data_IF_892676648866
#
_entry.id   IF_892676648866
#
_cell.length_a   1.000
_cell.length_b   1.000
_cell.length_c   1.000
_cell.angle_alpha   90.00
_cell.angle_beta   90.00
_cell.angle_gamma   90.00
#
_symmetry.space_group_name_H-M   'P 1'
#
loop_
_entity.id
_entity.type
_entity.pdbx_description
1 polymer ?
#
# COMPACT_ATOMS: atom_id res chain seq x y z
N UNK A 1 -2.02 -11.79 30.14
CA UNK A 1 -1.41 -12.06 28.45
C UNK A 1 -3.07 -12.67 27.60
N UNK A 2 -3.79 -11.47 27.69
CA UNK A 2 -4.95 -11.87 26.60
C UNK A 2 -4.42 -12.42 24.84
N UNK A 3 -4.57 -13.27 24.65
CA UNK A 3 -4.76 -13.67 22.72
C UNK A 3 -5.61 -12.86 22.22
N UNK A 4 -4.65 -12.06 21.66
CA UNK A 4 -5.23 -10.53 20.51
C UNK A 4 -5.12 -11.35 19.25
N UNK A 5 -5.99 -11.16 18.47
CA UNK A 5 -6.32 -11.73 17.16
C UNK A 5 -4.82 -10.40 16.50
N UNK A 6 -4.92 -9.72 17.22
CA UNK A 6 -3.42 -8.90 16.17
C UNK A 6 -2.41 -8.56 16.43
N UNK A 7 -1.43 -8.50 15.15
CA UNK A 7 -0.12 -8.38 14.77
C UNK A 7 0.67 -8.08 15.73
N UNK A 8 1.48 -8.79 16.44
CA UNK A 8 2.16 -7.99 17.59
C UNK A 8 3.73 -7.49 16.91
N UNK A 9 3.90 -6.11 17.76
CA UNK A 9 4.47 -5.10 16.85
C UNK A 9 5.34 -4.56 17.93
N UNK A 10 6.16 -4.17 18.18
CA UNK A 10 7.44 -2.89 18.55
C UNK A 10 7.51 -3.95 19.92
N UNK A 11 7.56 -3.70 21.02
CA UNK A 11 7.60 -4.18 22.37
C UNK A 11 7.41 -5.46 22.54
N UNK A 12 6.08 -6.23 21.98
CA UNK A 12 5.43 -6.73 21.63
C UNK A 12 5.76 -7.90 20.54
N UNK A 13 6.78 -7.32 20.11
CA UNK A 13 7.52 -8.25 18.97
C UNK A 13 8.84 -9.33 19.38
N UNK A 14 9.26 -10.34 19.82
CA UNK A 14 10.18 -10.52 20.31
C UNK A 14 10.70 -12.07 19.29
N UNK A 15 12.04 -12.41 19.67
CA UNK A 15 12.66 -13.33 19.23
C UNK A 15 12.74 -13.61 17.54
N UNK A 16 12.67 -12.91 16.82
CA UNK A 16 12.30 -12.44 15.69
C UNK A 16 13.31 -11.17 14.95
N UNK A 17 14.40 -10.88 15.84
CA UNK A 17 14.92 -9.89 16.07
C UNK A 17 16.29 -9.77 14.51
N UNK A 18 16.81 -10.92 14.48
CA UNK A 18 17.59 -11.31 13.54
C UNK A 18 17.18 -11.42 11.84
N UNK A 19 15.91 -12.57 11.95
CA UNK A 19 15.00 -12.49 10.72
C UNK A 19 14.68 -10.80 10.24
N UNK A 20 14.55 -10.23 11.07
CA UNK A 20 14.05 -8.83 10.69
C UNK A 20 14.96 -7.81 10.34
N UNK A 21 16.09 -7.95 10.75
CA UNK A 21 17.12 -7.34 10.65
C UNK A 21 17.76 -7.43 9.39
N UNK A 22 17.75 -8.69 8.68
CA UNK A 22 18.40 -8.95 7.64
C UNK A 22 17.16 -8.79 6.76
N UNK A 23 16.17 -8.72 6.71
CA UNK A 23 15.19 -8.08 5.39
C UNK A 23 14.80 -6.58 5.31
N UNK A 24 14.96 -5.92 6.83
CA UNK A 24 15.33 -4.59 6.90
C UNK A 24 16.75 -4.04 5.99
N UNK A 25 17.79 -4.94 6.31
CA UNK A 25 18.72 -4.32 5.84
C UNK A 25 19.14 -4.09 4.02
N UNK A 26 18.42 -5.53 3.63
CA UNK A 26 18.05 -5.87 2.14
C UNK A 26 17.27 -4.74 1.96
N UNK A 27 16.13 -4.84 2.29
CA UNK A 27 14.85 -3.90 2.00
C UNK A 27 14.65 -2.48 2.07
N UNK A 28 14.95 -1.92 2.61
CA UNK A 28 15.84 -0.51 2.77
C UNK A 28 17.10 0.24 1.66
N UNK A 29 17.50 -0.44 0.77
CA UNK A 29 18.31 -0.01 -0.06
C UNK A 29 17.25 -0.27 -1.11
N UNK A 30 17.20 1.01 -1.83
CA UNK A 30 16.25 0.95 -2.90
C UNK A 30 16.76 0.55 -4.59
N UNK A 31 18.24 0.39 -4.35
CA UNK A 31 18.60 -0.93 -5.73
C UNK A 31 18.68 -2.23 -5.38
N UNK A 32 17.99 -2.66 -4.17
CA UNK A 32 17.76 -3.72 -3.73
C UNK A 32 16.84 -4.54 -4.63
N UNK A 33 17.12 -5.61 -5.24
CA UNK A 33 15.92 -6.52 -5.42
C UNK A 33 15.90 -7.81 -5.33
N UNK A 34 16.30 -7.86 -4.15
CA UNK A 34 16.10 -9.01 -3.28
C UNK A 34 13.95 -8.98 -2.52
N UNK A 35 14.11 -10.02 -2.80
CA UNK A 35 12.76 -10.79 -2.57
C UNK A 35 12.76 -11.86 -1.59
N UNK A 36 11.49 -11.77 -0.28
CA UNK A 36 11.86 -12.18 0.21
C UNK A 36 9.94 -13.74 0.59
N UNK A 37 9.99 -14.26 0.38
CA UNK A 37 9.07 -15.33 0.71
C UNK A 37 8.81 -16.06 2.36
N UNK A 38 8.16 -15.71 3.14
CA UNK A 38 7.48 -16.22 4.56
C UNK A 38 6.75 -16.88 4.34
N UNK A 39 6.77 -18.13 4.57
CA UNK A 39 6.19 -19.61 4.95
C UNK A 39 6.31 -20.29 6.31
N UNK A 40 4.98 -20.60 6.62
CA UNK A 40 4.78 -21.73 8.05
C UNK A 40 3.70 -21.70 8.45
N UNK A 41 3.63 -22.27 9.65
CA UNK A 41 2.23 -22.58 9.99
C UNK A 41 1.15 -21.61 10.81
N UNK A 42 -0.06 -21.33 11.02
CA UNK A 42 -1.03 -20.78 10.74
C UNK A 42 -0.42 -19.89 12.75
N UNK A 43 -0.69 -18.73 12.86
CA UNK A 43 -0.05 -18.02 13.96
C UNK A 43 0.90 -18.23 14.74
N UNK A 44 2.06 -18.48 13.72
CA UNK A 44 3.61 -18.19 14.14
C UNK A 44 3.99 -16.68 13.71
N UNK A 45 2.77 -15.94 14.11
CA UNK A 45 3.45 -14.32 13.61
C UNK A 45 4.09 -13.53 12.30
N UNK A 46 3.81 -14.64 10.98
CA UNK A 46 4.51 -13.98 10.44
C UNK A 46 3.89 -12.69 9.45
N UNK A 47 2.32 -12.29 10.20
CA UNK A 47 2.16 -11.32 9.78
C UNK A 47 2.28 -9.89 10.51
N UNK A 48 2.78 -10.20 11.66
CA UNK A 48 3.51 -9.46 12.99
C UNK A 48 4.85 -9.36 12.21
N UNK A 49 6.07 -10.04 11.50
CA UNK A 49 7.28 -10.13 10.66
C UNK A 49 6.90 -8.69 10.21
N UNK A 50 5.86 -9.31 8.71
CA UNK A 50 5.44 -7.84 8.08
C UNK A 50 4.80 -7.06 8.06
N UNK A 51 4.67 -6.43 9.59
CA UNK A 51 4.10 -5.20 10.14
C UNK A 51 4.79 -4.28 10.84
N UNK A 52 6.08 -5.45 11.27
CA UNK A 52 7.12 -4.57 12.04
C UNK A 52 7.70 -4.27 11.11
N UNK A 53 8.26 -5.23 9.82
CA UNK A 53 8.62 -4.76 8.79
C UNK A 53 8.39 -3.35 8.17
N UNK A 54 7.02 -3.21 7.80
CA UNK A 54 6.19 -1.51 7.31
C UNK A 54 6.97 -0.62 8.18
N UNK A 55 6.49 -0.77 9.36
CA UNK A 55 6.54 -0.18 10.51
C UNK A 55 8.25 0.85 10.54
N UNK A 56 9.04 -0.04 10.60
CA UNK A 56 10.91 0.24 10.22
C UNK A 56 11.08 1.25 8.79
N UNK A 57 10.28 0.51 8.38
CA UNK A 57 10.59 1.36 6.43
C UNK A 57 10.24 2.25 6.32
N UNK A 58 8.98 2.28 7.24
CA UNK A 58 8.24 3.64 7.44
C UNK A 58 9.14 4.81 8.05
N UNK A 59 9.85 4.52 8.58
CA UNK A 59 10.38 5.33 9.56
C UNK A 59 11.90 6.55 8.64
N UNK A 60 12.31 5.33 7.05
CA UNK A 60 12.91 5.65 6.59
C UNK A 60 12.56 6.54 5.33
N UNK A 61 12.82 7.81 4.64
CA UNK A 61 12.49 8.74 3.94
C UNK A 61 13.03 8.27 2.51
N UNK A 62 13.56 6.98 2.33
CA UNK A 62 14.18 6.77 0.71
C UNK A 62 13.62 5.79 0.48
N UNK A 63 12.76 5.24 1.07
CA UNK A 63 11.52 3.66 0.22
C UNK A 63 10.06 4.03 1.23
N UNK A 64 8.99 4.18 0.50
CA UNK A 64 7.77 3.94 0.47
C UNK A 64 7.17 2.32 0.53
N UNK A 65 6.79 1.86 1.70
CA UNK A 65 6.35 0.86 2.51
C UNK A 65 4.65 0.21 2.29
N UNK A 66 4.57 -0.50 0.76
CA UNK A 66 3.27 -1.06 0.46
C UNK A 66 3.02 -2.20 1.54
N UNK A 67 1.87 -1.66 2.34
CA UNK A 67 1.12 -3.20 3.11
C UNK A 67 -0.22 -3.33 1.82
N UNK A 68 -0.31 -4.78 1.39
CA UNK A 68 -1.78 -5.02 0.64
C UNK A 68 -2.18 -6.33 1.50
N UNK A 69 -2.94 -6.88 1.72
CA UNK A 69 -3.58 -8.31 1.68
C UNK A 69 -4.92 -8.99 0.87
N UNK A 70 -4.24 -9.61 0.05
CA UNK A 70 -5.09 -10.15 -0.91
C UNK A 70 -6.39 -10.98 0.12
N UNK A 71 -6.36 -11.49 1.38
CA UNK A 71 -7.71 -11.69 1.94
C UNK A 71 -8.59 -10.54 2.36
N UNK A 72 -8.35 -8.92 2.20
CA UNK A 72 -9.14 -7.93 2.31
C UNK A 72 -10.10 -7.56 1.17
N UNK A 73 -9.49 -8.55 0.01
CA UNK A 73 -10.54 -8.29 -1.07
C UNK A 73 -11.95 -8.81 -1.14
N UNK A 74 -13.04 -8.11 -1.51
CA UNK A 74 -14.22 -8.47 -1.83
C UNK A 74 -14.83 -9.24 -2.34
N UNK A 75 -14.38 -9.43 -3.88
CA UNK A 75 -14.51 -10.34 -4.66
C UNK A 75 -12.61 -11.01 -5.46
N UNK A 76 -12.75 -12.06 -5.69
CA UNK A 76 -11.22 -12.55 -6.08
C UNK A 76 -11.58 -12.51 -7.73
N UNK A 77 -11.31 -10.75 -8.33
CA UNK A 77 -11.20 -10.55 -9.61
C UNK A 77 -9.68 -9.23 -9.50
N UNK A 78 -9.30 -9.47 -10.92
CA UNK A 78 -8.21 -8.87 -11.00
C UNK A 78 -8.48 -7.36 -11.00
N UNK A 79 -9.68 -7.09 -11.70
CA UNK A 79 -9.71 -5.47 -11.48
C UNK A 79 -9.66 -5.15 -10.12
N UNK A 80 -10.55 -5.68 -8.69
CA UNK A 80 -10.65 -5.75 -7.70
C UNK A 80 -9.26 -5.47 -6.68
N UNK A 81 -8.46 -6.60 -7.75
CA UNK A 81 -7.07 -6.80 -7.26
C UNK A 81 -6.26 -5.46 -7.26
N UNK A 82 -6.24 -4.83 -8.37
CA UNK A 82 -5.38 -3.43 -8.87
C UNK A 82 -6.14 -2.41 -8.24
N UNK A 83 -7.49 -2.15 -8.33
CA UNK A 83 -7.50 -1.06 -7.53
C UNK A 83 -7.61 -1.53 -5.77
N UNK A 84 -7.43 -2.11 -5.47
CA UNK A 84 -7.38 -2.19 -3.96
C UNK A 84 -5.57 -2.15 -4.01
N UNK A 85 -4.82 -2.23 -4.65
CA UNK A 85 -3.44 -2.23 -4.55
C UNK A 85 -3.01 -0.80 -5.25
N UNK A 86 -3.54 -0.50 -6.18
CA UNK A 86 -4.00 1.26 -6.09
C UNK A 86 -4.17 2.15 -4.97
N UNK A 87 -5.26 1.81 -4.53
CA UNK A 87 -5.75 2.58 -3.21
C UNK A 87 -4.60 2.47 -2.09
N UNK A 88 -3.93 1.38 -1.92
CA UNK A 88 -2.56 1.36 -0.60
C UNK A 88 -1.61 1.96 -1.39
N UNK A 89 -0.88 1.68 -2.53
CA UNK A 89 -0.32 2.41 -3.04
C UNK A 89 -0.66 3.90 -2.30
N UNK A 90 -1.35 4.68 -3.53
CA UNK A 90 -1.31 6.31 -2.67
C UNK A 90 -1.68 6.54 -1.56
N UNK A 91 -2.47 5.92 -0.46
CA UNK A 91 -2.50 5.80 0.66
C UNK A 91 -1.00 5.74 1.79
N UNK A 92 -0.13 4.92 0.92
CA UNK A 92 0.78 4.73 1.14
C UNK A 92 2.27 6.01 0.86
N UNK A 93 1.72 6.46 0.02
CA UNK A 93 2.11 8.03 -0.57
C UNK A 93 1.91 9.61 -0.13
N UNK A 94 0.99 9.12 0.77
CA UNK A 94 -0.38 10.45 1.06
C UNK A 94 0.30 11.57 1.48
N UNK A 95 1.63 11.50 2.53
CA UNK A 95 2.69 12.33 2.99
C UNK A 95 3.56 13.03 2.08
N UNK A 96 4.12 11.84 1.24
CA UNK A 96 5.00 12.46 0.44
C UNK A 96 4.13 13.39 -0.70
N UNK A 97 2.94 13.17 -0.99
CA UNK A 97 2.19 13.86 -2.07
C UNK A 97 2.22 15.06 -1.50
N UNK A 98 2.05 15.58 -0.20
CA UNK A 98 1.23 16.41 0.72
C UNK A 98 0.02 16.52 0.65
N UNK A 99 -0.71 15.49 0.35
CA UNK A 99 -2.66 15.54 1.20
C UNK A 99 -2.11 14.83 2.55
N UNK A 100 -2.83 15.86 3.36
CA UNK A 100 -2.55 15.34 4.40
C UNK A 100 -3.88 14.91 5.18
N UNK A 101 -4.90 14.56 3.91
CA UNK A 101 -6.31 14.20 3.85
C UNK A 101 -5.97 12.83 3.32
N UNK A 102 -6.83 11.75 3.98
CA UNK A 102 -7.17 10.52 3.88
C UNK A 102 -7.38 10.18 2.53
N UNK A 103 -6.37 9.31 1.57
CA UNK A 103 -7.18 9.27 0.39
C UNK A 103 -8.00 8.26 -0.23
N UNK A 104 -8.11 7.05 1.35
CA UNK A 104 -9.42 6.58 1.36
C UNK A 104 -10.87 7.48 1.29
N UNK A 105 -11.03 8.68 1.78
CA UNK A 105 -12.17 9.71 1.98
C UNK A 105 -12.56 10.34 0.37
N UNK A 106 -11.35 10.62 -0.36
CA UNK A 106 -11.34 11.40 -1.55
C UNK A 106 -11.52 9.94 -2.20
N UNK A 107 -11.23 8.77 -2.26
CA UNK A 107 -11.45 7.18 -3.22
C UNK A 107 -13.18 7.65 -3.40
N UNK A 108 -13.78 7.76 -1.85
CA UNK A 108 -15.28 7.62 -1.72
C UNK A 108 -16.14 8.69 -1.70
N UNK A 109 -15.55 9.48 -1.76
CA UNK A 109 -16.09 11.01 -2.15
C UNK A 109 -16.95 11.35 -3.81
N UNK A 110 -17.62 12.14 -3.53
CA UNK A 110 -18.07 12.20 -4.83
C UNK A 110 -17.18 13.02 -5.79
N UNK A 111 -17.44 12.72 -7.19
CA UNK A 111 -16.67 13.37 -8.10
C UNK A 111 -16.39 14.71 -8.18
N UNK A 112 -17.76 15.36 -7.84
CA UNK A 112 -17.74 16.74 -8.03
C UNK A 112 -16.78 17.35 -7.15
N UNK A 113 -16.72 16.50 -5.62
CA UNK A 113 -15.77 17.08 -4.48
C UNK A 113 -14.59 16.72 -4.86
N UNK A 114 -14.23 15.68 -5.29
CA UNK A 114 -12.48 15.04 -5.88
C UNK A 114 -12.08 16.03 -6.39
N UNK A 115 -12.96 16.36 -7.26
CA UNK A 115 -12.11 17.37 -8.72
C UNK A 115 -11.56 18.64 -7.49
N UNK A 116 -12.58 19.37 -6.61
CA UNK A 116 -12.62 20.82 -6.34
C UNK A 116 -11.60 20.41 -5.01
N UNK A 117 -11.20 19.55 -4.99
CA UNK A 117 -9.64 19.20 -3.56
C UNK A 117 -8.60 18.94 -4.29
N UNK A 118 -8.99 18.51 -5.87
CA UNK A 118 -7.65 17.81 -6.74
C UNK A 118 -7.20 19.53 -7.46
N UNK A 119 -8.51 20.53 -7.93
CA UNK A 119 -8.03 21.82 -8.89
C UNK A 119 -7.30 23.00 -7.53
N UNK A 120 -7.53 22.31 -6.52
CA UNK A 120 -7.29 23.13 -5.18
C UNK A 120 -5.36 22.94 -5.10
N UNK A 121 -5.43 21.39 -5.30
CA UNK A 121 -4.07 21.04 -4.96
C UNK A 121 -3.19 21.61 -6.23
N UNK A 122 -2.16 21.70 -6.39
CA UNK A 122 -0.89 21.40 -7.03
C UNK A 122 -0.68 19.83 -8.06
N UNK A 123 -1.29 19.15 -7.69
CA UNK A 123 -1.10 17.59 -7.93
C UNK A 123 -1.36 16.99 -9.34
N UNK A 124 -0.61 18.01 -10.31
CA UNK A 124 -1.34 16.72 -11.45
C UNK A 124 -1.24 15.58 -11.68
N UNK A 125 0.28 14.82 -10.84
CA UNK A 125 0.34 13.60 -11.13
C UNK A 125 -1.14 12.64 -10.21
N UNK A 126 -1.83 13.23 -9.17
CA UNK A 126 -1.98 12.41 -8.32
C UNK A 126 -3.42 12.39 -9.30
N UNK A 127 -4.10 13.55 -9.69
CA UNK A 127 -5.39 13.98 -10.35
C UNK A 127 -5.66 12.99 -11.11
N UNK A 128 -4.59 12.09 -12.45
CA UNK A 128 -4.61 11.06 -13.45
C UNK A 128 -4.75 10.03 -12.86
N UNK A 129 -4.32 9.41 -11.37
CA UNK A 129 -4.21 8.16 -10.52
C UNK A 129 -5.76 8.26 -10.23
N UNK A 130 -6.31 9.10 -9.55
CA UNK A 130 -7.61 9.14 -8.80
C UNK A 130 -8.68 9.09 -9.48
N UNK A 131 -8.32 10.28 -11.15
CA UNK A 131 -9.27 9.71 -12.31
C UNK A 131 -9.26 8.31 -12.72
N UNK A 132 -8.57 7.77 -13.17
CA UNK A 132 -8.28 6.44 -13.37
C UNK A 132 -9.05 6.06 -12.40
N UNK A 133 -8.87 5.74 -11.37
CA UNK A 133 -9.50 4.74 -10.28
C UNK A 133 -10.93 4.97 -10.35
N UNK A 134 -11.80 6.25 -10.20
CA UNK A 134 -12.82 6.56 -10.58
C UNK A 134 -13.42 6.10 -11.69
N UNK A 135 -12.85 6.08 -13.31
CA UNK A 135 -13.41 5.38 -14.12
C UNK A 135 -13.09 4.05 -14.43
N UNK A 136 -12.42 3.22 -13.42
CA UNK A 136 -13.12 1.83 -12.98
C UNK A 136 -14.39 1.94 -12.76
N UNK A 137 -14.83 2.61 -12.01
CA UNK A 137 -15.99 2.46 -11.50
C UNK A 137 -17.35 2.70 -12.58
N UNK A 138 -17.49 3.13 -13.47
CA UNK A 138 -18.08 3.00 -14.49
C UNK A 138 -18.31 2.27 -15.64
N UNK A 139 -17.65 1.37 -15.65
CA UNK A 139 -18.07 -0.01 -16.93
C UNK A 139 -17.36 -0.06 -18.12
N UNK A 140 -16.33 -1.40 -17.75
CA UNK A 140 -15.38 -0.82 -19.34
C UNK A 140 -14.00 -0.90 -19.25
N UNK A 141 -12.68 -1.81 -18.18
CA UNK A 141 -11.96 -1.52 -18.15
C UNK A 141 -11.10 -2.47 -19.27
N UNK A 142 -9.60 -1.83 -19.77
CA UNK A 142 -8.69 -2.63 -20.53
C UNK A 142 -8.27 -3.23 -19.26
N UNK A 143 -8.22 -4.51 -19.07
CA UNK A 143 -7.59 -4.90 -17.87
C UNK A 143 -6.02 -5.42 -18.21
N UNK A 144 -5.15 -5.06 -19.48
CA UNK A 144 -3.58 -4.88 -19.67
C UNK A 144 -3.47 -3.64 -19.02
N UNK A 145 -4.06 -2.70 -19.43
CA UNK A 145 -3.37 -1.11 -19.21
C UNK A 145 -3.63 -0.77 -17.23
N UNK A 146 -4.67 -1.67 -16.82
CA UNK A 146 -4.94 -1.84 -15.19
C UNK A 146 -3.99 -2.37 -15.08
N UNK A 147 -3.53 -3.21 -15.02
CA UNK A 147 -2.38 -4.28 -14.14
C UNK A 147 -0.60 -3.05 -14.63
N UNK A 148 -0.91 -2.47 -15.84
CA UNK A 148 0.75 -1.70 -16.33
C UNK A 148 0.33 -0.40 -15.70
N UNK A 149 -1.24 0.22 -15.60
CA UNK A 149 -1.03 1.57 -14.75
C UNK A 149 -0.97 1.57 -13.09
N UNK A 150 -1.37 0.05 -12.53
CA UNK A 150 -1.25 -0.10 -11.28
C UNK A 150 0.73 -0.62 -10.94
N UNK A 151 1.09 -1.10 -11.53
CA UNK A 151 2.41 -1.45 -10.92
C UNK A 151 3.15 -0.38 -11.00
N UNK A 152 3.11 1.05 -11.97
CA UNK A 152 4.11 1.74 -12.59
C UNK A 152 3.43 3.39 -12.17
N UNK A 153 2.39 2.78 -11.35
CA UNK A 153 1.92 4.01 -10.35
C UNK A 153 3.36 4.65 -9.78
N UNK A 154 3.26 3.60 -8.52
CA UNK A 154 5.25 3.81 -7.71
C UNK A 154 6.08 4.69 -8.24
N UNK A 155 6.12 4.59 -9.37
CA UNK A 155 7.31 5.00 -10.40
C UNK A 155 7.01 6.38 -11.04
N UNK A 156 5.45 6.86 -10.95
CA UNK A 156 5.31 8.22 -11.22
C UNK A 156 4.94 8.78 -10.02
N UNK A 157 4.91 8.47 -9.21
CA UNK A 157 4.85 9.35 -7.75
C UNK A 157 5.51 9.76 -7.04
#
# INVERSE_FOLDING_TARGET
>A
MGFTLVPACREDFVDREELLSEMYADLSNPDSTVGYAIFGRRRIGKTSVLRELQRRLQETERVVPVYFSVWDLVEPSLSEFCRKLSEEILEAYRFKLGLGYRIRELLSAPISLVRQVLDRAEFRVIYREIEFLLSLRSGEVDLDALVESTFTQPERL
#
